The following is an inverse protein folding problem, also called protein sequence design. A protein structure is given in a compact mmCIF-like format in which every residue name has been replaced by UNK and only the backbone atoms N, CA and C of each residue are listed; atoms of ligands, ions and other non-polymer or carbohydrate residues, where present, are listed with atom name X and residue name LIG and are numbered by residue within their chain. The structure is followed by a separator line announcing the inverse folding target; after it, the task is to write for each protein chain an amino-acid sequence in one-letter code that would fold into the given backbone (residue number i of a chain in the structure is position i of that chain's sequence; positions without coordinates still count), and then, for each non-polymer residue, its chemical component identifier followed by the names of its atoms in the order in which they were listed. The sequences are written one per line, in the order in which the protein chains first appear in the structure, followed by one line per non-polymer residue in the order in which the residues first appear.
data_IF_586742983158
#
_entry.id   IF_586742983158
#
_cell.length_a   1.000
_cell.length_b   1.000
_cell.length_c   1.000
_cell.angle_alpha   90.00
_cell.angle_beta   90.00
_cell.angle_gamma   90.00
#
_symmetry.space_group_name_H-M   'P 1'
#
loop_
_entity.id
_entity.type
_entity.pdbx_description
1 polymer ?
#
# COMPACT_ATOMS: atom_id res chain seq x y z
N UNK A 1 14.42 -1.00 0.07
CA UNK A 1 14.28 -0.38 1.68
C UNK A 1 13.39 -0.79 2.66
N UNK A 2 13.26 -0.66 3.53
CA UNK A 2 11.77 -0.48 4.19
C UNK A 2 11.17 0.49 4.58
N UNK A 3 9.85 0.52 4.59
CA UNK A 3 8.55 1.57 4.76
C UNK A 3 8.15 1.56 6.22
N UNK A 4 8.22 2.64 6.57
CA UNK A 4 7.41 3.09 7.59
C UNK A 4 6.29 3.71 7.59
N UNK A 5 5.19 3.35 8.13
CA UNK A 5 3.62 3.73 8.19
C UNK A 5 3.08 4.21 9.28
N UNK A 6 2.91 5.29 9.61
CA UNK A 6 2.25 5.74 10.72
C UNK A 6 0.90 5.27 10.59
N UNK A 7 0.54 5.25 11.60
CA UNK A 7 -1.18 4.94 11.85
C UNK A 7 -1.82 6.27 12.81
N UNK A 8 -2.90 6.06 12.64
CA UNK A 8 -3.78 7.31 13.28
C UNK A 8 -3.78 7.47 14.74
N UNK A 9 -3.42 6.30 15.48
CA UNK A 9 -4.01 5.51 17.08
C UNK A 9 -5.22 6.04 17.52
N UNK A 10 -5.91 5.05 17.44
CA UNK A 10 -6.90 5.22 18.61
C UNK A 10 -6.55 5.94 19.55
N UNK A 11 -5.32 5.40 19.94
CA UNK A 11 -4.92 5.11 22.03
C UNK A 11 -4.26 6.48 22.16
N UNK A 12 -4.16 7.54 21.27
CA UNK A 12 -3.50 8.81 21.51
C UNK A 12 -1.98 8.96 20.96
N UNK A 13 -1.17 8.01 20.95
CA UNK A 13 0.03 7.72 20.28
C UNK A 13 0.14 6.79 18.68
N UNK A 14 0.88 7.86 17.64
CA UNK A 14 0.75 7.22 16.57
C UNK A 14 1.76 6.30 16.51
N UNK A 15 1.27 4.83 15.95
CA UNK A 15 2.42 3.59 16.33
C UNK A 15 2.72 3.76 14.59
N UNK A 16 3.72 3.69 14.40
CA UNK A 16 4.71 3.33 12.98
C UNK A 16 4.59 1.53 12.92
N UNK A 17 4.59 1.43 11.86
CA UNK A 17 4.40 -0.27 11.06
C UNK A 17 5.73 0.27 9.92
N UNK A 18 6.59 -0.74 10.34
CA UNK A 18 7.32 -1.44 9.26
C UNK A 18 7.02 -2.30 8.57
N UNK A 19 6.85 -2.12 7.02
CA UNK A 19 6.94 -2.64 5.75
C UNK A 19 8.45 -2.93 5.21
N UNK A 20 8.41 -4.73 5.16
CA UNK A 20 9.56 -4.66 4.42
C UNK A 20 9.11 -5.10 3.08
N UNK A 21 10.01 -5.09 1.79
CA UNK A 21 9.83 -5.42 0.27
C UNK A 21 8.79 -6.73 0.10
N UNK A 22 9.47 -7.77 0.86
CA UNK A 22 8.53 -8.69 0.85
C UNK A 22 6.90 -8.91 1.31
N UNK A 23 6.57 -8.07 2.44
CA UNK A 23 5.39 -7.60 2.79
C UNK A 23 4.80 -7.02 1.77
N UNK A 24 5.01 -5.81 1.24
CA UNK A 24 4.68 -5.22 -0.09
C UNK A 24 4.52 -5.69 -1.27
N UNK A 25 5.44 -6.88 -1.55
CA UNK A 25 5.13 -7.72 -2.67
C UNK A 25 4.33 -8.65 -2.56
N UNK A 26 4.29 -9.36 -1.82
CA UNK A 26 2.81 -10.51 -1.03
C UNK A 26 1.86 -9.20 -1.28
N UNK A 27 1.15 -8.25 -0.68
CA UNK A 27 0.35 -7.62 -0.77
C UNK A 27 -0.14 -6.80 -2.20
N UNK A 28 0.71 -6.69 -2.81
CA UNK A 28 0.78 -6.15 -4.57
C UNK A 28 -0.35 -7.57 -5.17
N UNK A 29 0.84 -9.05 -4.96
CA UNK A 29 0.48 -10.25 -5.51
C UNK A 29 -0.87 -10.26 -5.18
N UNK A 30 -1.14 -10.86 -3.57
CA UNK A 30 -2.65 -10.77 -3.60
C UNK A 30 -3.74 -10.21 -3.79
N UNK A 31 -3.34 -8.73 -3.87
CA UNK A 31 -4.59 -7.70 -4.42
C UNK A 31 -4.75 -8.14 -6.34
N UNK A 32 -3.50 -8.45 -6.90
CA UNK A 32 -3.95 -8.69 -7.93
C UNK A 32 -4.68 -9.82 -8.54
N UNK A 33 -3.95 -11.31 -7.71
CA UNK A 33 -5.18 -11.80 -7.91
C UNK A 33 -6.44 -11.84 -7.41
N UNK A 34 -7.22 -11.28 -7.41
CA UNK A 34 -8.13 -10.60 -5.98
C UNK A 34 -9.01 -10.24 -6.60
N UNK A 35 -8.67 -9.10 -7.62
CA UNK A 35 -8.93 -8.32 -8.22
C UNK A 35 -9.08 -8.34 -9.73
N UNK A 36 -8.42 -9.26 -10.04
CA UNK A 36 -8.03 -9.44 -11.47
C UNK A 36 -7.41 -8.55 -12.37
N UNK A 37 -6.92 -7.72 -11.80
CA UNK A 37 -5.95 -6.89 -12.76
C UNK A 37 -4.96 -6.98 -13.68
N UNK A 38 -4.63 -6.23 -14.62
CA UNK A 38 -3.52 -6.31 -15.59
C UNK A 38 -2.63 -5.23 -15.78
N UNK A 39 -1.92 -5.62 -16.46
CA UNK A 39 -0.67 -4.12 -17.12
C UNK A 39 -1.69 -3.05 -17.64
N UNK A 40 -2.83 -3.62 -18.11
CA UNK A 40 -3.67 -2.27 -19.03
C UNK A 40 -4.57 -1.70 -18.12
N UNK A 41 -4.77 -2.00 -16.78
CA UNK A 41 -5.47 -1.10 -15.94
C UNK A 41 -4.85 -0.27 -15.48
N UNK A 42 -5.87 1.01 -15.60
CA UNK A 42 -5.29 2.76 -14.53
C UNK A 42 -6.18 2.34 -13.13
N UNK A 43 -4.83 2.92 -12.30
CA UNK A 43 -4.96 2.95 -10.82
C UNK A 43 -5.43 4.36 -10.55
N UNK A 44 -6.42 4.65 -9.97
CA UNK A 44 -7.11 5.75 -9.78
C UNK A 44 -6.24 6.53 -7.94
N UNK A 45 -5.60 7.46 -8.21
CA UNK A 45 -5.25 7.32 -6.86
C UNK A 45 -5.38 9.22 -6.46
N UNK A 46 -6.93 9.06 -5.39
CA UNK A 46 -7.91 10.00 -4.75
C UNK A 46 -7.33 10.35 -2.95
N UNK A 47 -6.17 9.34 -2.90
CA UNK A 47 -5.37 9.94 -1.10
C UNK A 47 -4.29 9.83 -1.25
N UNK A 48 -4.57 11.12 -0.42
CA UNK A 48 -2.76 11.24 0.21
C UNK A 48 -1.90 9.76 0.32
N UNK A 49 -0.64 10.11 -0.28
CA UNK A 49 0.42 8.98 0.39
C UNK A 49 0.95 8.65 0.86
N UNK A 50 0.71 9.53 2.22
CA UNK A 50 0.87 9.40 3.65
C UNK A 50 0.06 7.91 4.66
N UNK A 51 -1.09 8.05 3.53
CA UNK A 51 -2.29 7.12 4.19
C UNK A 51 -1.40 5.28 3.53
N UNK A 52 -1.42 4.63 4.18
CA UNK A 52 -1.28 2.92 3.49
C UNK A 52 -2.34 2.82 2.16
N UNK A 53 -3.65 3.22 1.87
CA UNK A 53 -4.79 3.32 1.00
C UNK A 53 -4.22 3.88 0.07
N UNK A 54 -3.57 5.01 0.38
CA UNK A 54 -3.13 5.90 -1.11
C UNK A 54 -1.55 5.36 -1.67
N UNK A 55 -0.79 5.19 -0.56
CA UNK A 55 0.43 4.48 -0.76
C UNK A 55 0.65 3.01 -1.61
N UNK A 56 -0.70 2.36 -1.55
CA UNK A 56 -0.76 0.58 -2.05
C UNK A 56 -1.17 1.38 -3.19
N UNK A 57 -1.65 2.40 -4.03
CA UNK A 57 -2.22 2.68 -4.99
C UNK A 57 -0.84 2.53 -6.04
N UNK A 58 0.21 3.54 -5.88
CA UNK A 58 1.79 3.74 -6.26
C UNK A 58 2.11 2.25 -6.33
N UNK A 59 2.12 1.26 -5.80
CA UNK A 59 2.77 -0.03 -5.51
C UNK A 59 2.38 -1.19 -6.18
N UNK A 60 0.78 -1.41 -6.76
CA UNK A 60 0.08 -2.00 -7.68
C UNK A 60 0.14 -1.58 -8.75
N UNK A 61 0.48 -0.19 -9.00
CA UNK A 61 0.45 0.66 -10.35
C UNK A 61 2.48 0.27 -10.86
N UNK A 62 2.88 -0.31 -9.97
CA UNK A 62 4.40 -0.12 -10.28
C UNK A 62 4.93 -1.42 -10.75
N UNK A 63 3.95 -2.44 -10.64
CA UNK A 63 3.93 -4.11 -11.03
C UNK A 63 3.15 -3.90 -12.05
#
# INVERSE_FOLDING_TARGET
GRYVVFTSGSEGERKGVILTQSNVAASVAASREFLGNTGDDAWLLVMPTFHVGGLAILWRQAD
#
